data_IF_208183070880
#
_entry.id   IF_208183070880
#
_cell.length_a   1.000
_cell.length_b   1.000
_cell.length_c   1.000
_cell.angle_alpha   90.00
_cell.angle_beta   90.00
_cell.angle_gamma   90.00
#
_symmetry.space_group_name_H-M   'P 1'
#
loop_
_entity.id
_entity.type
_entity.pdbx_description
1 polymer ?
#
# COMPACT_ATOMS: atom_id res chain seq x y z
N UNK A 1 3.19 0.39 25.97
CA UNK A 1 3.10 -0.24 24.80
C UNK A 1 2.56 0.31 23.54
N UNK A 2 1.39 1.40 23.78
CA UNK A 2 0.58 2.02 23.02
C UNK A 2 1.88 2.69 21.85
N UNK A 3 2.96 3.60 22.15
CA UNK A 3 3.72 4.31 21.46
C UNK A 3 4.41 3.44 20.56
N UNK A 4 5.07 2.43 20.77
CA UNK A 4 5.80 1.37 20.20
C UNK A 4 4.73 1.03 18.55
N UNK A 5 3.62 0.61 19.44
CA UNK A 5 2.51 -0.21 18.23
C UNK A 5 2.07 1.04 17.19
N UNK A 6 1.72 2.39 17.50
CA UNK A 6 1.72 3.66 16.61
C UNK A 6 3.15 4.12 15.98
N UNK A 7 3.99 4.00 16.63
CA UNK A 7 4.83 4.59 15.63
C UNK A 7 5.26 2.86 14.43
N UNK A 8 5.10 1.83 14.78
CA UNK A 8 4.94 0.95 13.98
C UNK A 8 3.88 0.56 12.47
N UNK A 9 2.81 1.39 13.06
CA UNK A 9 1.92 1.59 12.08
C UNK A 9 2.10 3.38 11.79
N UNK A 10 2.81 3.97 11.63
CA UNK A 10 3.27 5.23 10.92
C UNK A 10 4.49 4.79 10.41
N UNK A 11 5.49 3.61 10.44
CA UNK A 11 6.28 2.81 9.50
C UNK A 11 5.83 2.40 8.62
N UNK A 12 4.92 1.44 8.88
CA UNK A 12 4.42 0.70 7.67
C UNK A 12 3.23 1.78 6.70
N UNK A 13 2.57 2.66 7.30
CA UNK A 13 1.59 3.41 6.64
C UNK A 13 2.78 4.68 5.56
N UNK A 14 4.12 4.94 5.71
CA UNK A 14 5.21 5.68 5.02
C UNK A 14 5.31 4.45 4.46
N UNK A 15 6.03 2.91 4.69
CA UNK A 15 6.57 2.04 4.02
C UNK A 15 5.21 2.01 2.32
N UNK A 16 3.85 2.35 2.80
CA UNK A 16 2.49 2.01 1.91
C UNK A 16 2.90 3.50 0.79
N UNK A 17 2.97 4.68 1.07
CA UNK A 17 2.83 5.62 0.23
C UNK A 17 4.41 5.23 -0.62
N UNK A 18 5.71 4.66 -0.35
CA UNK A 18 6.97 4.54 -0.62
C UNK A 18 6.18 3.36 -2.05
N UNK A 19 5.89 1.93 -1.91
CA UNK A 19 5.38 1.36 -2.29
C UNK A 19 4.81 2.09 -3.48
N UNK A 20 3.31 3.15 -3.00
CA UNK A 20 2.71 3.87 -3.90
C UNK A 20 3.58 4.86 -5.34
N UNK A 21 4.69 5.15 -4.18
CA UNK A 21 5.33 5.97 -5.51
C UNK A 21 5.51 4.97 -6.42
N UNK A 22 6.65 3.95 -6.13
CA UNK A 22 7.03 3.02 -6.77
C UNK A 22 6.37 2.10 -7.85
N UNK A 23 5.13 2.20 -7.40
CA UNK A 23 4.17 1.52 -8.33
C UNK A 23 3.80 2.09 -9.34
N UNK A 24 3.35 3.47 -9.03
CA UNK A 24 3.09 4.78 -10.13
C UNK A 24 4.24 4.96 -11.45
N UNK A 25 5.50 5.17 -10.53
CA UNK A 25 6.27 5.27 -11.07
C UNK A 25 6.68 4.42 -12.54
N UNK A 26 6.69 3.13 -12.21
CA UNK A 26 6.69 1.80 -12.81
C UNK A 26 5.93 1.79 -13.86
N UNK A 27 4.53 1.85 -13.38
CA UNK A 27 3.38 1.36 -14.07
C UNK A 27 2.74 3.24 -14.20
N UNK A 28 2.84 4.33 -15.01
CA UNK A 28 2.74 5.43 -15.32
C UNK A 28 0.94 5.09 -15.58
N UNK A 29 0.43 4.54 -16.37
CA UNK A 29 -0.92 4.59 -16.34
C UNK A 29 -1.82 4.08 -15.36
N UNK A 30 -1.22 2.99 -13.99
CA UNK A 30 -2.09 2.73 -13.15
C UNK A 30 -2.64 3.84 -12.50
N UNK A 31 -4.15 3.70 -11.81
CA UNK A 31 -4.56 4.63 -11.01
C UNK A 31 -4.66 4.30 -9.47
N UNK A 32 -3.75 5.39 -8.85
CA UNK A 32 -3.60 5.30 -7.08
C UNK A 32 -5.42 5.38 -6.44
N UNK A 33 -5.57 4.54 -5.84
CA UNK A 33 -6.89 4.83 -5.10
C UNK A 33 -6.80 4.75 -3.68
N UNK A 34 -6.32 3.68 -3.41
CA UNK A 34 -6.03 3.67 -1.38
C UNK A 34 -5.36 2.89 -0.46
N UNK A 35 -4.49 3.34 0.42
CA UNK A 35 -3.55 2.32 1.36
C UNK A 35 -3.48 2.47 2.44
N UNK A 36 -4.38 2.10 3.46
CA UNK A 36 -3.55 1.88 4.87
C UNK A 36 -3.10 1.29 5.80
N UNK A 37 -2.33 1.63 6.44
CA UNK A 37 -1.58 0.44 7.11
C UNK A 37 -2.33 -0.67 8.34
N UNK A 38 -2.08 -1.42 8.27
CA UNK A 38 -2.71 -2.13 9.39
C UNK A 38 -2.11 -2.93 10.50
N UNK A 39 -2.64 -3.67 11.11
CA UNK A 39 -1.86 -4.06 12.49
C UNK A 39 -0.65 -5.33 12.26
N UNK A 40 -0.86 -5.98 10.76
CA UNK A 40 0.27 -7.03 10.41
C UNK A 40 1.00 -6.34 9.11
N UNK A 41 0.56 -5.25 8.48
CA UNK A 41 2.00 -4.49 7.51
C UNK A 41 0.56 -3.35 6.96
N UNK A 42 0.34 -3.52 5.58
CA UNK A 42 0.10 -2.28 5.12
C UNK A 42 -0.39 -3.10 3.51
N UNK A 43 -1.45 -2.43 2.98
CA UNK A 43 -1.98 -2.80 1.43
C UNK A 43 -1.76 -1.20 0.64
N UNK A 44 -1.84 -1.57 -0.38
CA UNK A 44 -2.51 -0.30 -1.76
C UNK A 44 -3.39 -1.16 -3.01
N UNK A 45 -4.35 -0.62 -2.97
CA UNK A 45 -5.13 -0.60 -4.07
C UNK A 45 -4.80 0.54 -5.06
N UNK A 46 -4.83 -0.21 -6.19
CA UNK A 46 -4.84 0.66 -7.75
C UNK A 46 -5.37 -0.45 -8.52
N UNK A 47 -5.70 0.94 -9.29
CA UNK A 47 -6.50 0.53 -10.68
C UNK A 47 -5.77 0.03 -11.79
N UNK A 48 -5.47 -1.23 -11.98
CA UNK A 48 -4.40 -1.71 -13.83
C UNK A 48 -5.38 -1.34 -14.60
N UNK A 49 -6.79 -1.00 -14.65
CA UNK A 49 -7.03 -1.21 -16.08
C UNK A 49 -8.07 0.09 -16.53
N UNK A 50 -7.69 1.81 -16.05
CA UNK A 50 -8.26 2.98 -16.12
C UNK A 50 -8.92 2.96 -17.29
N UNK A 51 -10.01 3.52 -17.27
CA UNK A 51 -10.74 3.76 -18.12
C UNK A 51 -10.17 4.92 -19.42
N UNK A 52 -10.20 4.31 -20.94
CA UNK A 52 -9.24 5.18 -21.78
C UNK A 52 -8.22 4.37 -21.90
N UNK A 53 -7.45 3.48 -21.13
CA UNK A 53 -5.89 3.22 -21.32
C UNK A 53 -6.20 1.44 -21.64
N UNK A 54 -4.83 0.82 -21.38
CA UNK A 54 -4.54 -0.43 -21.94
C UNK A 54 -4.43 -0.91 -20.61
N UNK A 55 -4.73 -2.16 -19.94
CA UNK A 55 -4.81 -2.39 -19.05
C UNK A 55 -3.29 -3.39 -18.84
N UNK A 56 -2.85 -2.61 -17.51
CA UNK A 56 -1.47 -3.09 -16.82
C UNK A 56 -1.48 -4.39 -16.23
N UNK A 57 -0.97 -5.56 -16.98
CA UNK A 57 -1.04 -6.68 -15.91
C UNK A 57 0.07 -6.24 -15.01
N UNK A 58 -0.27 -6.33 -13.44
CA UNK A 58 1.03 -6.41 -12.61
C UNK A 58 0.39 -7.38 -11.83
N UNK A 59 1.80 -8.17 -11.21
CA UNK A 59 2.03 -10.01 -11.02
C UNK A 59 3.37 -9.58 -9.86
N UNK A 60 3.13 -10.91 -9.20
CA UNK A 60 4.19 -10.64 -7.85
C UNK A 60 5.56 -11.47 -8.95
N UNK A 61 5.83 -11.46 -9.95
CA UNK A 61 7.19 -11.08 -10.68
C UNK A 61 7.40 -9.84 -11.06
N UNK A 62 6.70 -8.88 -10.65
CA UNK A 62 6.60 -7.58 -10.52
C UNK A 62 7.59 -6.90 -9.31
N UNK A 63 7.40 -7.80 -7.89
CA UNK A 63 7.82 -7.24 -6.73
C UNK A 63 9.31 -7.02 -6.54
N UNK A 64 10.10 -7.91 -7.38
CA UNK A 64 11.45 -7.02 -7.68
C UNK A 64 12.08 -6.03 -8.12
N UNK A 65 10.97 -5.84 -8.90
CA UNK A 65 11.55 -4.42 -9.16
C UNK A 65 11.07 -3.28 -8.55
N UNK A 66 9.51 -3.63 -8.22
CA UNK A 66 9.34 -2.54 -7.29
C UNK A 66 9.57 -2.70 -6.08
N UNK A 67 10.27 -3.00 -5.60
CA UNK A 67 10.87 -3.58 -4.38
C UNK A 67 12.42 -2.78 -4.26
N UNK A 68 12.97 -3.13 -5.45
CA UNK A 68 14.36 -2.06 -5.76
C UNK A 68 14.29 -1.01 -5.80
N UNK A 69 12.84 -0.22 -6.54
CA UNK A 69 12.20 1.12 -6.77
C UNK A 69 11.98 1.32 -5.31
N UNK A 70 11.52 0.85 -4.42
CA UNK A 70 10.76 1.36 -3.15
C UNK A 70 12.04 1.45 -2.33
N UNK A 71 13.46 0.96 -2.36
CA UNK A 71 14.24 0.64 -2.03
C UNK A 71 15.50 1.96 -2.27
N UNK A 72 15.51 2.48 -3.78
CA UNK A 72 16.56 3.75 -4.07
C UNK A 72 15.66 4.63 -3.31
N UNK A 73 14.34 4.73 -3.69
CA UNK A 73 13.67 5.95 -2.90
C UNK A 73 13.43 6.09 -1.29
N UNK A 74 13.75 4.86 -0.60
CA UNK A 74 14.58 4.99 0.75
C UNK A 74 15.50 5.56 1.11
N UNK A 75 16.61 5.35 0.17
CA UNK A 75 17.88 5.38 0.21
C UNK A 75 18.23 7.19 -0.21
N UNK A 76 17.41 7.71 -0.49
CA UNK A 76 17.12 9.30 -1.04
C UNK A 76 16.92 10.21 0.48
N UNK A 77 16.40 9.26 1.66
CA UNK A 77 15.87 9.86 2.64
C UNK A 77 14.92 11.00 2.84
N UNK A 78 13.59 10.90 1.45
CA UNK A 78 13.51 12.07 1.14
C UNK A 78 11.89 12.55 2.48
N UNK A 79 12.05 13.39 2.94
CA UNK A 79 11.39 13.91 3.95
C UNK A 79 9.95 13.69 3.53
N UNK A 80 9.01 13.51 4.61
CA UNK A 80 7.39 13.12 4.51
C UNK A 80 6.72 14.25 5.89
N UNK A 81 6.01 15.27 4.81
CA UNK A 81 5.47 15.78 4.86
C UNK A 81 3.84 16.37 5.01
N UNK A 82 3.05 16.46 5.63
CA UNK A 82 1.62 16.78 6.20
C UNK A 82 1.58 18.42 5.63
N UNK A 83 0.66 18.62 4.70
CA UNK A 83 -0.26 20.07 4.21
C UNK A 83 -1.31 20.01 4.42
N UNK A 84 -2.26 20.91 4.77
CA UNK A 84 -3.99 21.15 3.99
C UNK A 84 -3.66 21.99 3.12
N UNK A 85 -4.76 21.56 2.27
CA UNK A 85 -5.78 21.87 0.76
C UNK A 85 -6.78 22.69 0.77
N UNK A 86 -6.87 23.76 0.31
CA UNK A 86 -8.24 24.04 -0.30
C UNK A 86 -9.16 22.86 -1.33
N UNK A 87 -10.22 22.85 -0.98
CA UNK A 87 -10.67 22.10 -2.06
C UNK A 87 -10.32 22.44 -3.66
N UNK A 88 -10.20 23.46 -3.77
CA UNK A 88 -10.04 23.59 -4.90
C UNK A 88 -8.33 23.21 -5.52
N UNK A 89 -7.34 23.66 -4.47
CA UNK A 89 -6.43 22.64 -4.74
C UNK A 89 -5.95 21.07 -4.89
N UNK A 90 -6.76 20.50 -3.81
CA UNK A 90 -6.86 19.00 -4.07
C UNK A 90 -7.76 18.84 -5.15
N UNK A 91 -8.91 19.21 -6.03
CA UNK A 91 -9.29 19.16 -6.93
C UNK A 91 -8.07 19.12 -8.08
N UNK A 92 -7.12 20.09 -8.16
CA UNK A 92 -6.15 20.40 -9.17
C UNK A 92 -5.11 19.69 -8.94
N UNK A 93 -4.75 19.43 -7.53
CA UNK A 93 -3.62 18.21 -7.92
C UNK A 93 -4.14 16.53 -8.03
N UNK A 94 -5.16 16.30 -8.00
CA UNK A 94 -5.60 15.12 -8.01
C UNK A 94 -6.42 14.83 -9.63
N UNK A 95 -6.62 15.84 -9.92
CA UNK A 95 -7.30 16.39 -11.79
C UNK A 95 -7.83 14.53 -12.33
N UNK A 96 -6.42 13.99 -12.90
CA UNK A 96 -6.44 12.72 -13.21
C UNK A 96 -6.47 11.74 -12.85
N UNK A 97 -6.92 11.83 -11.42
CA UNK A 97 -7.41 10.55 -10.40
C UNK A 97 -8.28 10.22 -10.09
N UNK A 98 -9.75 9.34 -10.33
CA UNK A 98 -11.18 9.94 -9.91
C UNK A 98 -11.53 9.10 -8.70
N UNK A 99 -10.53 8.22 -8.43
CA UNK A 99 -10.50 7.51 -6.66
C UNK A 99 -10.38 8.58 -5.89
N UNK A 100 -9.12 9.26 -6.15
CA UNK A 100 -8.58 10.40 -5.05
C UNK A 100 -10.35 11.28 -4.71
N UNK A 101 -10.25 11.79 -6.11
CA UNK A 101 -11.45 12.98 -6.39
C UNK A 101 -12.64 12.37 -5.60
N UNK A 102 -13.00 11.57 -5.72
CA UNK A 102 -14.29 10.71 -5.06
C UNK A 102 -13.77 11.00 -3.07
N UNK A 103 -12.86 10.54 -2.66
CA UNK A 103 -12.48 10.60 -1.44
C UNK A 103 -12.30 12.49 -1.30
N UNK A 104 -12.03 13.19 -2.14
CA UNK A 104 -11.96 14.82 -1.75
C UNK A 104 -13.40 14.92 -1.39
N UNK A 105 -14.02 14.92 -2.08
CA UNK A 105 -15.68 14.80 -2.12
C UNK A 105 -16.29 14.54 -0.95
N UNK A 106 -15.83 13.47 -0.81
CA UNK A 106 -16.55 13.05 0.80
C UNK A 106 -15.68 13.67 1.86
N UNK A 107 -14.32 13.59 2.13
CA UNK A 107 -13.93 14.70 3.17
C UNK A 107 -14.52 16.40 2.99
N UNK A 108 -15.25 16.93 2.06
CA UNK A 108 -15.78 17.90 1.82
C UNK A 108 -17.27 18.19 2.04
N UNK A 109 -17.76 17.19 1.72
CA UNK A 109 -19.18 16.86 1.97
C UNK A 109 -19.11 16.71 4.00
N UNK A 110 -18.28 16.18 4.64
CA UNK A 110 -18.00 15.87 6.25
C UNK A 110 -17.84 17.19 6.61
N UNK A 111 -17.32 18.33 6.30
CA UNK A 111 -16.78 19.73 6.00
C UNK A 111 -15.52 19.21 6.91
N UNK A 112 -14.88 18.40 6.31
CA UNK A 112 -13.54 18.08 6.99
C UNK A 112 -11.84 18.61 6.52
N UNK A 113 -11.11 19.23 7.24
CA UNK A 113 -9.71 19.57 6.42
C UNK A 113 -8.96 18.21 5.34
N UNK A 114 -9.21 19.04 4.31
CA UNK A 114 -8.42 18.05 3.06
C UNK A 114 -6.96 18.20 4.04
N UNK A 115 -6.01 16.87 4.08
CA UNK A 115 -5.07 16.72 4.02
C UNK A 115 -4.29 15.78 3.20
N UNK A 116 -2.75 16.19 2.89
CA UNK A 116 -1.67 14.97 1.82
C UNK A 116 -1.14 15.43 2.67
N UNK A 117 -0.06 14.14 2.73
CA UNK A 117 1.39 14.29 2.71
C UNK A 117 2.79 14.00 1.58
N UNK A 118 3.35 14.91 1.35
CA UNK A 118 4.26 14.67 0.03
C UNK A 118 5.33 13.69 0.67
N UNK A 119 5.54 13.17 0.00
CA UNK A 119 6.87 12.18 -0.15
C UNK A 119 7.54 13.18 -1.03
N UNK A 120 8.87 13.48 0.04
CA UNK A 120 9.83 14.35 -1.09
C UNK A 120 9.51 15.95 -1.05
N UNK A 121 10.15 16.85 -1.16
CA UNK A 121 9.53 18.03 -1.73
C UNK A 121 8.90 18.37 -3.07
N UNK A 122 7.55 18.72 -3.12
CA UNK A 122 6.72 19.65 -3.60
C UNK A 122 7.44 19.86 -5.00
N UNK A 123 7.07 19.33 -6.33
CA UNK A 123 7.75 19.88 -7.83
C UNK A 123 9.49 19.64 -7.86
N UNK A 124 9.85 18.70 -6.54
CA UNK A 124 11.23 17.93 -7.40
C UNK A 124 10.97 16.82 -7.60
N UNK A 125 12.25 15.90 -8.45
CA UNK A 125 12.55 14.75 -8.66
C UNK A 125 11.69 13.73 -7.41
N UNK A 126 11.20 12.89 -7.79
CA UNK A 126 11.16 11.55 -6.69
C UNK A 126 10.38 12.23 -5.80
N UNK A 127 8.80 12.94 -6.22
CA UNK A 127 8.22 13.46 -5.34
C UNK A 127 6.97 12.85 -5.20
N UNK A 128 5.93 12.88 -4.73
CA UNK A 128 4.51 12.40 -4.81
C UNK A 128 3.66 12.84 -3.28
N UNK A 129 2.21 13.26 -3.90
CA UNK A 129 1.76 13.73 -2.86
C UNK A 129 0.50 12.61 -2.55
N UNK A 130 0.09 11.99 -1.49
CA UNK A 130 -0.86 11.24 -1.43
C UNK A 130 -1.98 11.98 -0.32
N UNK A 131 -3.22 11.71 -0.49
CA UNK A 131 -4.68 12.15 -0.44
C UNK A 131 -4.41 11.19 1.59
N UNK A 132 -3.90 11.73 2.28
CA UNK A 132 -3.78 11.30 3.58
C UNK A 132 -4.28 11.68 5.07
N UNK A 133 -4.32 11.19 6.43
CA UNK A 133 -4.39 11.81 7.50
C UNK A 133 -3.10 11.45 8.18
N UNK A 134 -2.27 10.58 7.88
CA UNK A 134 -1.06 10.27 8.26
C UNK A 134 -1.50 9.15 9.46
N UNK A 135 -0.70 9.25 10.79
CA UNK A 135 0.76 9.46 10.92
C UNK A 135 1.85 8.66 10.06
N UNK A 136 2.57 9.58 10.14
CA UNK A 136 3.82 8.94 8.97
C UNK A 136 5.21 9.43 10.07
N UNK A 137 6.35 8.47 9.17
CA UNK A 137 7.79 8.57 9.50
C UNK A 137 8.26 10.10 9.28
N UNK A 138 8.93 10.86 9.81
CA UNK A 138 9.83 11.66 9.05
C UNK A 138 10.48 12.23 7.82
N UNK A 139 11.03 10.62 7.60
CA UNK A 139 11.43 10.68 6.08
C UNK A 139 11.39 9.54 5.32
N UNK A 140 11.81 8.89 4.22
CA UNK A 140 11.58 7.43 3.71
C UNK A 140 12.87 6.49 4.44
N UNK A 141 14.10 7.07 4.65
CA UNK A 141 15.28 6.82 5.60
C UNK A 141 15.30 5.89 6.66
N UNK A 142 13.75 5.90 7.66
CA UNK A 142 13.29 5.25 8.69
C UNK A 142 12.67 4.02 8.45
N UNK A 143 12.55 3.63 7.00
CA UNK A 143 11.94 2.46 7.22
C UNK A 143 13.17 1.53 6.67
N UNK A 144 13.52 0.80 7.48
CA UNK A 144 15.10 -0.39 7.97
C UNK A 144 14.66 -1.53 6.92
N UNK A 145 13.80 -1.69 6.96
CA UNK A 145 13.37 -3.36 6.55
C UNK A 145 11.72 -3.36 5.84
N UNK A 146 12.04 -3.75 4.84
CA UNK A 146 10.17 -3.87 4.48
C UNK A 146 10.25 -5.40 3.22
N UNK A 147 9.01 -6.08 2.66
CA UNK A 147 8.67 -7.14 2.25
C UNK A 147 7.11 -6.95 1.42
N UNK A 148 7.23 -6.91 -0.20
CA UNK A 148 5.88 -6.98 -0.50
C UNK A 148 5.54 -9.09 -0.64
N UNK A 149 4.34 -8.90 0.29
CA UNK A 149 3.66 -10.49 0.47
C UNK A 149 3.10 -10.78 -0.84
N UNK A 150 2.07 -10.47 -0.48
CA UNK A 150 1.34 -11.35 -1.64
C UNK A 150 0.17 -10.12 -2.75
N UNK A 151 -0.37 -10.60 -3.70
CA UNK A 151 -1.43 -9.79 -4.77
C UNK A 151 -2.16 -10.27 -4.67
N UNK A 152 -3.58 -9.23 -4.66
CA UNK A 152 -5.14 -9.98 -4.71
C UNK A 152 -6.15 -8.93 -5.40
N UNK A 153 -6.79 -9.81 -5.71
CA UNK A 153 -8.28 -8.58 -6.39
C UNK A 153 -8.82 -8.13 -5.38
N UNK A 154 -9.20 -6.91 -5.29
CA UNK A 154 -10.17 -6.27 -3.99
C UNK A 154 -11.62 -4.88 -5.10
N UNK A 155 -12.24 -5.49 -4.39
CA UNK A 155 -13.37 -4.54 -4.78
C UNK A 155 -13.56 -3.16 -4.74
N UNK A 156 -13.78 -2.47 -4.90
CA UNK A 156 -13.28 -0.16 -4.69
C UNK A 156 -14.47 -0.69 -3.85
N UNK A 157 -14.18 0.18 -2.05
CA UNK A 157 -15.53 0.34 -1.26
C UNK A 157 -15.78 -1.29 -0.82
N UNK A 158 -15.38 -2.22 -1.27
CA UNK A 158 -15.82 -3.31 -1.24
C UNK A 158 -17.15 -4.32 -1.79
N UNK A 159 -17.98 -3.32 -2.43
CA UNK A 159 -18.98 -3.91 -3.10
C UNK A 159 -18.13 -4.59 -4.52
N UNK A 160 -19.02 -5.73 -4.68
CA UNK A 160 -18.55 -6.46 -5.66
C UNK A 160 -19.34 -5.78 -7.40
N UNK A 161 -20.24 -4.74 -6.71
CA UNK A 161 -20.57 -3.94 -8.23
C UNK A 161 -19.46 -3.17 -8.55
N UNK A 162 -18.82 -2.65 -7.79
CA UNK A 162 -17.92 -1.60 -7.81
C UNK A 162 -16.78 -2.32 -8.89
N UNK A 163 -15.51 -1.75 -9.37
CA UNK A 163 -14.19 -1.97 -9.98
C UNK A 163 -13.70 -3.19 -9.36
N UNK A 164 -13.16 -4.05 -9.40
CA UNK A 164 -11.90 -5.01 -8.82
C UNK A 164 -10.92 -3.80 -9.21
N UNK A 165 -10.18 -3.69 -8.40
CA UNK A 165 -8.67 -3.24 -7.94
C UNK A 165 -7.66 -4.16 -7.70
N UNK A 166 -6.72 -4.18 -8.20
CA UNK A 166 -5.14 -4.70 -7.92
C UNK A 166 -4.57 -4.45 -6.52
N UNK A 167 -4.85 -5.26 -5.31
CA UNK A 167 -4.34 -5.14 -4.27
C UNK A 167 -2.28 -5.69 -3.67
N UNK A 168 -1.90 -5.11 -3.60
CA UNK A 168 -0.49 -5.76 -3.13
C UNK A 168 -0.58 -5.69 -1.60
N UNK A 169 -0.25 -6.34 -1.04
CA UNK A 169 0.43 -6.66 0.57
C UNK A 169 1.63 -6.04 0.62
N UNK A 170 1.87 -5.38 1.83
CA UNK A 170 3.43 -5.75 2.31
C UNK A 170 3.72 -5.17 3.78
N UNK A 171 4.37 -5.51 4.09
CA UNK A 171 5.18 -5.08 5.34
C UNK A 171 6.24 -4.05 5.79
N UNK A 172 6.43 -3.73 6.69
CA UNK A 172 7.89 -2.94 7.06
C UNK A 172 8.07 -3.16 8.92
N UNK A 173 9.10 -2.94 8.82
CA UNK A 173 10.00 -3.07 10.45
C UNK A 173 11.13 -2.25 10.50
N UNK A 174 11.03 -1.70 11.54
CA UNK A 174 12.03 -0.95 12.01
C UNK A 174 13.85 -1.68 12.03
N UNK A 175 14.01 -2.83 12.05
CA UNK A 175 14.88 -3.89 11.83
C UNK A 175 14.90 -4.95 10.68
N UNK A 176 15.99 -5.36 9.70
CA UNK A 176 15.93 -6.14 9.11
C UNK A 176 15.55 -7.93 9.96
N UNK A 177 15.88 -7.84 11.26
CA UNK A 177 15.84 -8.54 12.35
C UNK A 177 14.48 -9.12 12.44
N UNK A 178 13.64 -8.18 12.68
CA UNK A 178 12.57 -8.05 12.89
C UNK A 178 11.83 -8.74 11.88
N UNK A 179 12.20 -8.09 10.39
CA UNK A 179 11.41 -8.45 9.41
C UNK A 179 11.71 -10.36 9.25
N UNK A 180 13.05 -10.49 9.24
CA UNK A 180 13.23 -12.48 8.83
C UNK A 180 12.59 -12.67 10.13
N UNK A 181 12.26 -12.45 11.42
CA UNK A 181 11.63 -13.35 12.42
C UNK A 181 10.13 -13.52 11.79
N UNK A 182 9.30 -11.88 11.76
CA UNK A 182 8.21 -12.14 11.12
C UNK A 182 8.23 -13.40 9.95
N UNK A 183 9.00 -12.68 8.61
CA UNK A 183 8.49 -14.18 7.76
C UNK A 183 8.99 -15.32 7.73
N UNK A 184 9.91 -15.65 9.18
CA UNK A 184 10.40 -17.01 9.14
C UNK A 184 9.01 -17.29 10.45
N UNK A 185 8.04 -16.38 11.12
CA UNK A 185 6.82 -17.12 11.55
C UNK A 185 5.56 -17.63 10.80
N UNK A 186 5.73 -16.89 9.45
CA UNK A 186 4.58 -16.66 8.62
C UNK A 186 4.76 -18.02 7.93
N UNK A 187 6.11 -18.36 7.36
CA UNK A 187 6.57 -19.60 6.65
C UNK A 187 5.81 -20.87 7.65
N UNK A 188 6.52 -21.09 9.00
CA UNK A 188 6.20 -22.00 10.01
C UNK A 188 4.67 -21.99 10.07
N UNK A 189 4.10 -20.55 10.02
CA UNK A 189 2.26 -20.66 10.01
C UNK A 189 1.72 -21.83 8.92
N UNK A 190 2.31 -21.38 7.50
CA UNK A 190 1.85 -22.17 6.65
C UNK A 190 2.01 -23.23 6.25
N UNK A 191 3.70 -23.75 6.85
CA UNK A 191 3.92 -25.12 6.83
C UNK A 191 2.50 -25.67 7.96
N UNK A 192 2.41 -25.57 8.98
CA UNK A 192 1.29 -25.87 9.64
C UNK A 192 -0.21 -25.45 9.19
N UNK A 193 -0.61 -25.08 8.11
CA UNK A 193 -1.55 -25.07 8.08
C UNK A 193 -2.83 -26.40 7.97
N UNK A 194 -4.02 -26.67 8.79
CA UNK A 194 -4.53 -27.68 9.01
C UNK A 194 -5.12 -28.45 7.47
N UNK A 195 -5.45 -27.60 7.05
CA UNK A 195 -5.56 -28.10 5.55
C UNK A 195 -4.15 -29.32 5.14
N UNK A 196 -3.29 -28.81 5.03
CA UNK A 196 -2.22 -29.28 4.35
C UNK A 196 -1.74 -30.13 5.25
N UNK A 197 -1.33 -30.09 6.50
CA UNK A 197 -1.57 -31.19 7.32
C UNK A 197 -2.49 -32.36 7.62
N UNK A 198 -4.11 -32.04 7.56
CA UNK A 198 -5.15 -33.17 7.80
C UNK A 198 -4.88 -34.03 6.29
N UNK A 199 -4.54 -33.65 4.93
CA UNK A 199 -4.38 -34.48 3.55
C UNK A 199 -3.09 -34.95 3.78
N UNK A 200 -1.85 -34.30 3.79
CA UNK A 200 -0.63 -35.00 4.36
C UNK A 200 -1.07 -36.30 5.41
N UNK A 201 -1.73 -36.52 6.47
CA UNK A 201 -1.85 -37.03 7.48
C UNK A 201 -2.60 -38.24 7.36
N UNK A 202 -3.81 -38.51 6.11
CA UNK A 202 -4.93 -38.50 5.63
C UNK A 202 -5.98 -38.36 6.70
N UNK A 203 -6.08 -37.82 7.36
CA UNK A 203 -7.53 -37.21 8.75
C UNK A 203 -8.47 -36.32 8.20
N UNK A 204 -8.68 -36.56 7.24
CA UNK A 204 -9.89 -35.99 5.91
C UNK A 204 -9.35 -36.02 4.62
N UNK A 205 -10.15 -36.28 3.49
CA UNK A 205 -10.41 -36.32 2.03
C UNK A 205 -11.43 -35.01 1.71
N UNK A 206 -11.11 -34.14 0.85
CA UNK A 206 -12.50 -33.41 0.20
C UNK A 206 -12.76 -34.49 -0.93
N UNK A 207 -14.33 -34.52 -0.46
CA UNK A 207 -15.52 -35.00 -1.77
C UNK A 207 -15.69 -34.05 -2.50
N UNK A 208 -15.35 -34.28 -3.87
CA UNK A 208 -16.25 -33.73 -5.11
C UNK A 208 -17.83 -34.25 -5.29
N UNK A 209 -18.58 -34.60 -4.06
CA UNK A 209 -19.80 -34.50 -4.09
C UNK A 209 -20.72 -33.88 -3.07
N UNK A 210 -20.29 -32.54 -3.60
CA UNK A 210 -21.79 -31.22 -3.52
C UNK A 210 -21.63 -30.23 -4.42
#
# INVERSE_FOLDING_TARGET
>A
MSDKNNDLKALRHSAEHVMHQAVKELFPAVQLAMGPATDEGFYNDFDSSPEGTDPVLVTEADFVKIEKRMQELIKLDLPITRHELSEAEAYKLFADNPYKLEWVDEISKKGEKITVYWTGKPGEKNSMADLCRGPHVESTGKIKAFKLLSLAGAYWHGDEKNKMLTRIYGTAFFSQKELDDYLHLMEEAKKRDHKKLGQALDLFTFSDLV
#
